data_IF_159295461761
#
_entry.id   IF_159295461761
#
_cell.length_a   1.000
_cell.length_b   1.000
_cell.length_c   1.000
_cell.angle_alpha   90.00
_cell.angle_beta   90.00
_cell.angle_gamma   90.00
#
_symmetry.space_group_name_H-M   'P 1'
#
loop_
_entity.id
_entity.type
_entity.pdbx_description
1 polymer ?
#
# COMPACT_ATOMS: atom_id res chain seq x y z
N UNK A 1 -9.42 -17.62 -20.82
CA UNK A 1 -10.69 -17.73 -19.30
C UNK A 1 -9.17 -17.42 -18.49
N UNK A 2 -9.66 -17.02 -17.76
CA UNK A 2 -8.85 -16.53 -16.56
C UNK A 2 -9.66 -17.40 -15.42
N UNK A 3 -8.78 -17.78 -14.79
CA UNK A 3 -8.97 -18.95 -13.62
C UNK A 3 -9.74 -18.55 -12.81
N UNK A 4 -10.75 -18.22 -12.22
CA UNK A 4 -11.92 -17.99 -11.31
C UNK A 4 -11.05 -18.07 -9.78
N UNK A 5 -10.19 -18.79 -9.40
CA UNK A 5 -9.38 -19.51 -8.28
C UNK A 5 -8.48 -18.19 -8.32
N UNK A 6 -7.46 -17.83 -9.42
CA UNK A 6 -6.56 -16.90 -9.84
C UNK A 6 -6.91 -15.45 -9.30
N UNK A 7 -8.18 -15.68 -10.27
CA UNK A 7 -8.89 -14.08 -9.76
C UNK A 7 -9.60 -13.83 -8.37
N UNK A 8 -9.88 -15.01 -7.67
CA UNK A 8 -10.03 -15.08 -6.39
C UNK A 8 -8.66 -14.72 -5.16
N UNK A 9 -7.51 -15.70 -5.34
CA UNK A 9 -6.13 -15.26 -5.16
C UNK A 9 -5.45 -13.88 -4.89
N UNK A 10 -5.76 -13.00 -6.69
CA UNK A 10 -5.85 -11.66 -6.34
C UNK A 10 -6.38 -10.98 -5.74
N UNK A 11 -7.45 -10.95 -5.91
CA UNK A 11 -8.64 -9.78 -4.72
C UNK A 11 -8.40 -10.43 -3.20
N UNK A 12 -8.15 -11.42 -2.77
CA UNK A 12 -7.79 -11.50 -1.14
C UNK A 12 -6.37 -10.79 -1.19
N UNK A 13 -5.61 -11.11 -2.14
CA UNK A 13 -4.12 -10.36 -1.56
C UNK A 13 -4.01 -8.85 -1.23
N UNK A 14 -5.26 -8.46 -2.48
CA UNK A 14 -5.36 -6.85 -2.77
C UNK A 14 -5.74 -6.34 -1.67
N UNK A 15 -7.02 -6.78 -1.45
CA UNK A 15 -7.72 -6.38 -0.37
C UNK A 15 -7.28 -6.83 0.75
N UNK A 16 -6.83 -7.70 1.40
CA UNK A 16 -6.09 -8.45 2.63
C UNK A 16 -4.76 -7.61 2.63
N UNK A 17 -3.96 -7.01 1.74
CA UNK A 17 -2.89 -6.49 2.14
C UNK A 17 -3.04 -4.63 2.13
N UNK A 18 -4.00 -4.03 1.90
CA UNK A 18 -4.52 -2.84 2.20
C UNK A 18 -4.04 -2.22 3.35
N UNK A 19 -2.80 -1.55 3.00
CA UNK A 19 -2.46 -0.32 4.60
C UNK A 19 -2.88 1.00 3.85
N UNK A 20 -3.45 1.84 5.11
CA UNK A 20 -3.11 3.36 4.98
C UNK A 20 -2.00 4.06 5.46
N UNK A 21 -1.87 4.83 4.24
CA UNK A 21 -0.80 6.22 4.50
C UNK A 21 -0.95 7.22 5.23
N UNK A 22 -0.52 8.05 5.95
CA UNK A 22 -0.50 9.35 6.37
C UNK A 22 0.44 10.10 6.63
N UNK A 23 0.07 11.32 6.14
CA UNK A 23 1.28 12.58 6.26
C UNK A 23 0.27 13.37 6.99
N UNK A 24 1.30 14.54 8.02
CA UNK A 24 0.24 15.05 8.89
C UNK A 24 -0.84 15.01 9.31
N UNK A 25 -0.94 13.77 9.86
CA UNK A 25 -2.07 13.15 10.80
C UNK A 25 -3.38 13.19 9.40
N UNK A 26 -3.20 13.17 8.54
CA UNK A 26 -4.13 12.97 7.37
C UNK A 26 -4.24 11.69 6.68
N UNK A 27 -5.39 10.93 6.23
CA UNK A 27 -5.23 9.70 5.19
C UNK A 27 -4.68 10.68 3.68
N UNK A 28 -3.50 10.17 3.05
CA UNK A 28 -3.29 10.76 2.00
C UNK A 28 -3.16 9.27 1.07
N UNK A 29 -2.67 8.11 1.01
CA UNK A 29 -2.47 7.39 0.18
C UNK A 29 -3.24 6.21 0.96
N UNK A 30 -2.59 4.91 0.04
CA UNK A 30 -3.01 3.79 1.17
C UNK A 30 -1.67 2.31 -0.54
N UNK A 31 -1.36 1.68 0.04
CA UNK A 31 -0.73 0.66 -0.50
C UNK A 31 -1.29 -1.21 -0.29
N UNK A 32 -1.26 -2.03 -1.25
CA UNK A 32 -1.35 -2.99 -1.55
C UNK A 32 -0.01 -3.77 -1.77
N UNK A 33 -0.04 -5.17 -1.80
CA UNK A 33 0.98 -6.14 -1.60
C UNK A 33 0.18 -7.53 -2.63
N UNK A 34 0.49 -7.33 -3.88
CA UNK A 34 -0.09 -8.78 -4.53
C UNK A 34 0.93 -9.29 -5.68
N UNK A 35 1.07 -10.67 -5.46
CA UNK A 35 2.29 -11.44 -6.04
C UNK A 35 3.68 -10.65 -5.95
N UNK A 36 3.67 -9.86 -4.81
CA UNK A 36 5.16 -9.27 -4.41
C UNK A 36 5.33 -7.96 -4.49
N UNK A 37 4.56 -7.55 -5.64
CA UNK A 37 4.41 -6.27 -6.68
C UNK A 37 3.98 -4.90 -4.57
N UNK A 38 4.54 -4.11 -4.48
CA UNK A 38 3.91 -3.21 -3.94
C UNK A 38 3.43 -2.10 -4.63
N UNK A 39 2.03 -2.24 -4.67
CA UNK A 39 1.06 -1.12 -5.16
C UNK A 39 1.19 0.15 -4.46
N UNK A 40 1.35 1.65 -4.73
CA UNK A 40 0.81 2.65 -4.12
C UNK A 40 -0.20 3.04 -4.29
N UNK A 41 -1.23 3.67 -4.21
CA UNK A 41 -2.16 4.63 -4.42
C UNK A 41 -2.79 5.51 -3.71
N UNK A 42 -2.91 6.84 -4.46
CA UNK A 42 -3.15 8.14 -3.70
C UNK A 42 -4.45 8.12 -3.46
N UNK A 43 -4.94 8.73 -1.73
CA UNK A 43 -6.16 8.65 -1.42
C UNK A 43 -6.80 9.30 -2.02
N UNK A 44 -8.27 9.67 -2.35
CA UNK A 44 -8.99 10.28 -3.22
C UNK A 44 -9.21 12.00 -1.99
N UNK A 45 -9.37 13.22 -2.85
CA UNK A 45 -9.16 14.42 -2.51
C UNK A 45 -8.00 14.86 -2.24
N UNK A 46 -7.14 14.54 -2.31
CA UNK A 46 -5.57 14.67 -1.27
C UNK A 46 -4.44 14.96 -2.67
N UNK A 47 -3.43 15.21 -2.37
CA UNK A 47 -2.34 16.00 -2.78
C UNK A 47 -1.73 14.80 -3.68
N UNK A 48 -2.44 13.42 -3.56
CA UNK A 48 -1.99 12.07 -4.09
C UNK A 48 -2.67 11.73 -4.97
N UNK A 49 -3.93 12.67 -5.34
CA UNK A 49 -5.58 12.30 -6.08
C UNK A 49 -4.45 11.88 -7.68
N UNK A 50 -4.93 10.19 -7.83
CA UNK A 50 -4.34 9.41 -9.29
C UNK A 50 -2.94 9.35 -9.14
N UNK A 51 -2.70 9.37 -7.98
CA UNK A 51 -1.22 8.94 -7.73
C UNK A 51 -1.40 7.19 -8.12
N UNK A 52 -0.52 6.66 -9.04
CA UNK A 52 -0.46 5.24 -8.82
C UNK A 52 0.72 4.72 -9.03
N UNK A 53 1.36 4.38 -8.42
CA UNK A 53 3.15 3.94 -8.12
C UNK A 53 3.19 1.63 -7.97
N UNK A 54 4.03 1.64 -8.61
CA UNK A 54 4.16 -0.22 -8.74
C UNK A 54 5.88 -0.31 -8.01
N UNK A 55 5.91 -0.85 -7.30
CA UNK A 55 7.38 -0.87 -6.90
C UNK A 55 7.65 -2.28 -7.44
N UNK A 56 9.37 -3.47 -7.62
CA UNK A 56 9.20 -4.55 -7.54
C UNK A 56 9.97 -4.69 -6.45
N UNK A 57 10.04 -3.95 -5.53
CA UNK A 57 10.88 -4.61 -4.01
C UNK A 57 10.58 -3.67 -2.74
N UNK A 58 10.68 -4.54 -1.86
CA UNK A 58 10.56 -3.72 -0.64
C UNK A 58 11.30 -2.30 -0.58
N UNK A 59 12.37 -2.55 -0.74
CA UNK A 59 13.21 -1.47 -0.51
C UNK A 59 12.91 -0.05 -1.12
N UNK A 60 13.16 0.05 -2.65
CA UNK A 60 12.66 1.12 -3.28
C UNK A 60 10.81 1.83 -2.51
N UNK A 61 10.45 0.71 -2.36
CA UNK A 61 8.98 1.27 -1.89
C UNK A 61 9.07 1.83 -0.41
N UNK A 62 9.76 1.61 0.49
CA UNK A 62 10.13 2.35 2.04
C UNK A 62 11.13 3.62 1.42
N UNK A 63 11.53 3.32 0.97
CA UNK A 63 12.95 4.90 0.18
C UNK A 63 11.41 5.71 -0.11
N UNK A 64 10.26 5.40 -1.14
CA UNK A 64 9.97 6.40 -1.37
C UNK A 64 8.46 7.09 -0.46
N UNK A 65 8.36 5.83 0.73
CA UNK A 65 7.73 6.85 1.70
C UNK A 65 8.64 7.33 2.61
N UNK A 66 9.50 7.29 3.06
CA UNK A 66 10.65 8.04 3.68
C UNK A 66 11.33 9.26 3.28
N UNK A 67 10.76 9.54 1.54
CA UNK A 67 10.75 10.98 0.83
C UNK A 67 9.99 11.75 0.69
N UNK A 68 8.77 11.31 0.79
CA UNK A 68 7.53 11.59 0.52
C UNK A 68 7.09 11.99 2.30
N UNK A 69 7.49 11.22 3.45
CA UNK A 69 7.38 11.71 4.63
C UNK A 69 5.63 10.64 5.09
N UNK A 70 5.40 9.81 4.18
CA UNK A 70 4.52 8.77 4.56
C UNK A 70 5.08 7.61 5.58
N UNK A 71 3.44 7.41 6.14
CA UNK A 71 4.00 6.67 7.68
C UNK A 71 2.43 5.69 7.17
N UNK A 72 2.40 4.61 7.96
CA UNK A 72 1.79 3.70 7.78
C UNK A 72 0.56 4.72 9.44
N UNK A 73 -0.31 4.09 9.50
CA UNK A 73 -1.28 4.00 10.49
C UNK A 73 -0.74 3.49 11.58
N UNK A 74 -0.13 3.78 12.94
CA UNK A 74 0.33 3.82 13.99
C UNK A 74 -0.62 2.92 14.92
N UNK A 75 -1.93 2.87 14.98
CA UNK A 75 -2.50 1.30 15.31
C UNK A 75 -1.58 0.34 14.47
N UNK A 76 -1.23 0.30 13.24
CA UNK A 76 -0.84 -0.71 12.62
C UNK A 76 0.45 -0.84 12.94
N UNK A 77 1.34 0.21 12.94
CA UNK A 77 2.84 0.20 13.04
C UNK A 77 3.58 -1.21 14.04
N UNK A 78 2.88 -1.10 15.35
CA UNK A 78 2.90 -1.92 16.17
C UNK A 78 2.88 -3.53 15.82
N UNK A 79 1.86 -3.90 14.83
CA UNK A 79 1.81 -4.89 14.10
C UNK A 79 2.68 -5.17 13.20
N UNK A 80 3.44 -4.45 13.50
CA UNK A 80 4.94 -4.96 11.60
C UNK A 80 5.83 -5.23 12.05
N UNK A 81 6.63 -4.91 13.83
CA UNK A 81 7.87 -5.26 14.25
C UNK A 81 7.34 -6.43 14.98
N UNK A 82 6.58 -7.22 14.95
CA UNK A 82 6.55 -8.84 15.65
C UNK A 82 5.85 -9.50 14.61
N UNK A 83 7.31 -9.78 14.21
CA UNK A 83 7.99 -11.19 13.05
C UNK A 83 9.24 -11.57 13.54
#
# INVERSE_FOLDING_TARGET
MTDKSQAKSYLKQYFGTKRYLYQDGRKVAHMHIVNGLYLLHGHFKTKFTRLKLEFDNKQEFYDYLKKHELHFEESKQLSFFEV
#
